data_IF_792631397468
#
_entry.id   IF_792631397468
#
_cell.length_a   1.000
_cell.length_b   1.000
_cell.length_c   1.000
_cell.angle_alpha   90.00
_cell.angle_beta   90.00
_cell.angle_gamma   90.00
#
_symmetry.space_group_name_H-M   'P 1'
#
loop_
_entity.id
_entity.type
_entity.pdbx_description
1 polymer ?
#
# COMPACT_ATOMS: atom_id res chain seq x y z
N UNK A 1 20.74 -11.37 -13.00
CA UNK A 1 20.03 -10.53 -12.87
C UNK A 1 18.88 -11.47 -12.36
N UNK A 2 18.10 -10.76 -11.13
CA UNK A 2 16.91 -11.89 -10.70
C UNK A 2 15.58 -11.58 -11.63
N UNK A 3 14.98 -12.50 -12.95
CA UNK A 3 13.92 -12.27 -12.89
C UNK A 3 12.72 -12.99 -12.35
N UNK A 4 12.91 -13.00 -11.46
CA UNK A 4 11.49 -13.32 -10.46
C UNK A 4 10.74 -12.54 -9.79
N UNK A 5 9.45 -12.42 -10.11
CA UNK A 5 8.37 -11.58 -9.60
C UNK A 5 8.44 -11.78 -8.26
N UNK A 6 8.40 -10.48 -7.65
CA UNK A 6 8.81 -10.46 -6.43
C UNK A 6 7.04 -9.85 -5.86
N UNK A 7 6.02 -10.28 -5.11
CA UNK A 7 5.12 -10.11 -4.09
C UNK A 7 5.02 -9.83 -3.15
N UNK A 8 4.53 -8.78 -2.11
CA UNK A 8 4.46 -8.19 -0.93
C UNK A 8 3.43 -8.48 -0.52
N UNK A 9 2.90 -9.12 0.57
CA UNK A 9 1.41 -8.86 1.18
C UNK A 9 1.81 -8.80 2.53
N UNK A 10 1.10 -7.79 2.87
CA UNK A 10 1.33 -7.14 4.06
C UNK A 10 -0.11 -6.34 5.13
N UNK A 11 -0.18 -6.89 6.01
CA UNK A 11 -1.36 -6.29 7.16
C UNK A 11 -0.90 -4.75 7.94
N UNK A 12 -1.31 -3.78 7.19
CA UNK A 12 -0.93 -2.48 7.63
C UNK A 12 -1.13 -1.77 8.66
N UNK A 13 -2.44 -2.53 9.27
CA UNK A 13 -3.26 -2.22 10.32
C UNK A 13 -3.38 -0.37 10.52
N UNK A 14 -3.91 0.27 9.15
CA UNK A 14 -4.19 1.55 8.98
C UNK A 14 -3.22 1.82 7.98
N UNK A 15 -3.84 3.30 7.21
CA UNK A 15 -2.95 3.84 6.38
C UNK A 15 -3.74 5.30 6.81
N UNK A 16 -3.96 5.54 7.62
CA UNK A 16 -4.77 6.76 8.12
C UNK A 16 -3.89 8.06 8.35
N UNK A 17 -2.19 8.16 8.02
CA UNK A 17 -1.09 9.16 8.77
C UNK A 17 -0.68 9.32 7.90
N UNK A 18 0.12 10.45 7.06
CA UNK A 18 0.56 10.66 6.16
C UNK A 18 2.51 10.14 6.71
N UNK A 19 2.64 10.32 8.04
CA UNK A 19 4.24 9.65 8.29
C UNK A 19 3.92 8.21 8.04
N UNK A 20 2.91 7.03 8.62
CA UNK A 20 3.14 5.98 8.22
C UNK A 20 3.15 5.47 7.01
N UNK A 21 2.16 6.41 5.79
CA UNK A 21 2.03 6.17 4.94
C UNK A 21 3.41 5.92 4.12
N UNK A 22 4.44 6.96 4.59
CA UNK A 22 5.83 7.27 4.51
C UNK A 22 6.70 6.39 4.94
N UNK A 23 6.71 5.94 5.92
CA UNK A 23 7.42 4.61 6.21
C UNK A 23 7.34 3.31 5.55
N UNK A 24 6.16 3.12 5.69
CA UNK A 24 5.50 2.36 4.76
C UNK A 24 6.29 2.05 3.59
N UNK A 25 5.50 2.87 2.84
CA UNK A 25 6.71 3.20 1.27
C UNK A 25 8.53 2.69 1.44
N UNK A 26 8.80 3.99 2.45
CA UNK A 26 10.52 3.58 2.80
C UNK A 26 10.71 1.75 2.88
N UNK A 27 9.83 1.26 3.92
CA UNK A 27 10.26 -0.56 3.58
C UNK A 27 10.09 -0.66 2.52
N UNK A 28 8.70 -0.46 1.68
CA UNK A 28 8.54 -1.18 0.13
C UNK A 28 9.50 -0.80 -0.99
N UNK A 29 10.07 0.09 -0.72
CA UNK A 29 11.12 0.01 -1.70
C UNK A 29 12.37 -0.47 -1.76
N UNK A 30 12.56 -1.35 -0.14
CA UNK A 30 13.87 -1.52 -0.13
C UNK A 30 13.51 -3.45 -0.66
N UNK A 31 12.49 -3.22 -0.67
CA UNK A 31 11.76 -4.99 -1.16
C UNK A 31 12.12 -5.08 -2.54
N UNK A 32 11.97 -4.40 -3.58
CA UNK A 32 11.83 -4.22 -4.97
C UNK A 32 11.02 -5.03 -5.23
N UNK A 33 9.50 -4.56 -4.84
CA UNK A 33 8.43 -5.50 -5.42
C UNK A 33 7.41 -5.02 -6.22
N UNK A 34 7.17 -6.15 -7.22
CA UNK A 34 6.53 -5.90 -8.51
C UNK A 34 5.23 -5.93 -8.28
N UNK A 35 4.27 -6.72 -7.15
CA UNK A 35 2.91 -6.28 -6.62
C UNK A 35 3.08 -6.04 -5.14
N UNK A 36 2.29 -5.07 -4.93
CA UNK A 36 2.19 -5.21 -3.46
C UNK A 36 0.67 -5.49 -2.84
N UNK A 37 0.11 -6.15 -1.83
CA UNK A 37 -1.28 -6.20 -1.59
C UNK A 37 -0.78 -6.13 0.11
N UNK A 38 -1.68 -4.51 0.76
CA UNK A 38 -2.12 -3.83 1.86
C UNK A 38 -3.70 -4.81 2.02
N UNK A 39 -3.61 -4.90 3.48
CA UNK A 39 -4.58 -5.33 3.82
C UNK A 39 -4.83 -4.59 5.13
N UNK A 40 -6.48 -4.17 5.87
CA UNK A 40 -6.35 -3.58 7.17
C UNK A 40 -6.26 -2.36 7.30
N UNK A 41 -5.78 -1.73 5.94
CA UNK A 41 -5.33 -0.30 5.45
C UNK A 41 -6.91 0.38 6.09
N UNK A 42 -7.81 0.29 6.72
CA UNK A 42 -8.53 0.97 6.93
C UNK A 42 -9.23 2.06 6.90
N UNK A 43 -9.16 2.24 5.31
CA UNK A 43 -9.31 3.62 4.84
C UNK A 43 -10.70 3.83 4.55
N UNK A 44 -11.91 4.49 4.83
CA UNK A 44 -13.06 4.70 4.66
C UNK A 44 -12.90 5.52 3.24
N UNK A 45 -12.03 6.38 2.53
CA UNK A 45 -11.77 7.06 1.57
C UNK A 45 -10.54 6.73 1.07
N UNK A 46 -10.43 6.46 -0.01
CA UNK A 46 -9.41 6.56 -0.66
C UNK A 46 -9.30 7.49 -1.72
N UNK A 47 -8.55 9.21 -1.30
CA UNK A 47 -7.98 10.11 -2.07
C UNK A 47 -6.72 9.54 -3.00
N UNK A 48 -6.63 10.11 -4.18
CA UNK A 48 -5.93 9.88 -5.17
C UNK A 48 -4.00 10.31 -4.56
N UNK A 49 -3.89 10.87 -3.41
CA UNK A 49 -2.44 10.94 -2.98
C UNK A 49 -2.08 9.80 -2.44
N UNK A 50 -2.82 9.14 -2.14
CA UNK A 50 -2.93 7.70 -0.91
C UNK A 50 -2.00 7.02 -1.46
N UNK A 51 -2.10 6.51 -2.80
CA UNK A 51 -1.36 5.30 -2.98
C UNK A 51 -0.18 6.10 -3.36
N UNK A 52 -0.03 7.18 -4.25
CA UNK A 52 1.80 7.65 -4.76
C UNK A 52 2.73 8.09 -3.25
N UNK A 53 1.43 8.43 -2.21
CA UNK A 53 2.43 8.45 -0.49
C UNK A 53 2.82 7.47 -0.54
N UNK A 54 2.17 5.87 -0.42
CA UNK A 54 2.25 5.17 0.15
C UNK A 54 3.06 3.66 -0.85
N UNK A 55 2.87 4.01 -1.50
CA UNK A 55 3.45 2.83 -2.64
C UNK A 55 4.57 3.73 -3.93
N UNK A 56 4.19 4.71 -4.24
CA UNK A 56 4.53 5.51 -5.05
C UNK A 56 4.28 5.73 -6.22
N UNK A 57 4.36 6.15 -7.63
CA UNK A 57 3.98 6.34 -8.94
C UNK A 57 3.97 5.35 -9.75
N UNK A 58 4.99 4.33 -9.55
CA UNK A 58 5.45 3.31 -10.15
C UNK A 58 4.12 2.31 -10.04
N UNK A 59 3.14 2.11 -8.82
CA UNK A 59 2.38 1.86 -8.92
C UNK A 59 0.70 2.39 -9.37
N UNK A 60 0.87 2.98 -10.41
CA UNK A 60 -0.38 3.61 -11.15
C UNK A 60 -1.32 3.17 -11.43
N UNK A 61 -1.36 1.59 -11.68
CA UNK A 61 -2.58 0.68 -11.58
C UNK A 61 -2.53 -0.10 -10.21
N UNK A 62 -3.94 0.14 -9.96
CA UNK A 62 -4.44 -0.46 -8.75
C UNK A 62 -5.65 -0.97 -9.06
N UNK A 63 -6.47 -1.86 -7.47
CA UNK A 63 -7.51 -1.24 -7.23
C UNK A 63 -7.55 -1.74 -5.68
N UNK A 64 -9.08 -1.24 -5.13
CA UNK A 64 -8.86 -1.23 -4.01
C UNK A 64 -10.49 -1.60 -3.51
N UNK A 65 -10.87 -2.03 -2.29
CA UNK A 65 -11.90 -2.02 -1.67
C UNK A 65 -11.97 -1.05 0.16
N UNK A 66 -12.62 -0.19 0.05
CA UNK A 66 -12.47 0.63 1.50
C UNK A 66 -13.32 -0.42 2.55
N UNK A 67 -12.82 0.22 4.06
CA UNK A 67 -13.49 -0.17 4.90
C UNK A 67 -14.84 0.12 5.47
N UNK A 68 -15.78 -0.17 4.46
CA UNK A 68 -17.19 0.37 4.55
C UNK A 68 -17.74 -0.75 5.58
N UNK A 69 -17.97 -0.05 6.61
CA UNK A 69 -18.69 -0.63 7.41
C UNK A 69 -18.47 -1.92 8.13
N UNK A 70 -16.77 -1.93 8.57
CA UNK A 70 -16.17 -3.54 8.58
C UNK A 70 -15.50 -3.14 9.82
N UNK A 71 -15.58 -4.12 10.61
CA UNK A 71 -14.76 -3.84 11.92
C UNK A 71 -13.65 -4.83 12.18
N UNK A 72 -12.62 -4.46 12.30
CA UNK A 72 -11.15 -5.17 12.10
C UNK A 72 -10.59 -5.09 13.39
#
# INVERSE_FOLDING_TARGET
MDHGLKIVVWNVCGLNTHAWRHAIRTLLDTTGASIVCLQETKLELLCSSIVPDTLGSEFDDYTYLLAQGTRG
#
